data_IF_886521457392
#
_entry.id   IF_886521457392
#
_cell.length_a   1.000
_cell.length_b   1.000
_cell.length_c   1.000
_cell.angle_alpha   90.00
_cell.angle_beta   90.00
_cell.angle_gamma   90.00
#
_symmetry.space_group_name_H-M   'P 1'
#
loop_
_entity.id
_entity.type
_entity.pdbx_description
1 polymer ?
#
# COMPACT_ATOMS: atom_id res chain seq x y z
N UNK A 1 3.04 -13.35 -8.32
CA UNK A 1 2.99 -12.56 -6.74
C UNK A 1 2.67 -11.13 -7.04
N UNK A 2 1.32 -10.34 -6.96
CA UNK A 2 1.09 -9.27 -7.15
C UNK A 2 1.71 -8.17 -5.83
N UNK A 3 1.78 -7.15 -5.84
CA UNK A 3 2.71 -5.90 -4.85
C UNK A 3 1.39 -5.27 -4.71
N UNK A 4 0.55 -4.94 -4.09
CA UNK A 4 -0.20 -3.62 -4.07
C UNK A 4 -0.15 -2.80 -3.09
N UNK A 5 -0.03 -1.28 -3.45
CA UNK A 5 0.50 0.00 -3.00
C UNK A 5 -1.08 0.49 -2.15
N UNK A 6 -0.62 0.02 -0.88
CA UNK A 6 -1.81 0.08 0.23
C UNK A 6 -1.41 1.81 0.32
N UNK A 7 -2.74 2.83 0.98
CA UNK A 7 -2.36 3.95 1.68
C UNK A 7 -3.61 3.96 3.15
N UNK A 8 -2.13 4.04 4.12
CA UNK A 8 -3.45 3.81 5.34
C UNK A 8 -3.09 5.30 5.72
N UNK A 9 -4.38 5.79 6.30
CA UNK A 9 -5.01 7.00 6.91
C UNK A 9 -4.79 6.80 8.45
N UNK A 10 -4.16 7.86 9.00
CA UNK A 10 -4.01 8.12 10.48
C UNK A 10 -5.66 7.69 11.21
N UNK A 11 -6.56 7.51 10.20
CA UNK A 11 -7.76 7.49 10.95
C UNK A 11 -8.27 5.84 11.02
N UNK A 12 -7.07 4.78 10.45
CA UNK A 12 -7.22 3.43 10.49
C UNK A 12 -8.15 2.84 9.21
N UNK A 13 -8.04 3.82 8.68
CA UNK A 13 -8.65 3.06 7.04
C UNK A 13 -7.11 3.00 6.58
N UNK A 14 -7.56 1.78 5.32
CA UNK A 14 -6.23 1.53 4.54
C UNK A 14 -7.46 1.34 3.51
N UNK A 15 -6.63 2.16 1.77
CA UNK A 15 -7.07 1.55 0.67
C UNK A 15 -5.97 1.59 -0.08
N UNK A 16 -6.24 0.56 -1.00
CA UNK A 16 -5.57 0.15 -2.49
C UNK A 16 -5.54 1.03 -3.09
N UNK A 17 -4.15 1.65 -3.57
CA UNK A 17 -4.76 3.04 -4.18
C UNK A 17 -3.44 1.98 -5.88
N UNK A 18 -3.25 1.32 -5.91
CA UNK A 18 -2.38 0.73 -7.11
C UNK A 18 -2.33 -1.00 -6.97
N UNK A 19 -2.00 -1.63 -7.75
CA UNK A 19 -1.26 -3.16 -7.79
C UNK A 19 -0.35 -3.03 -9.16
N UNK A 20 1.09 -3.71 -8.23
CA UNK A 20 2.60 -3.93 -9.57
C UNK A 20 2.31 -5.07 -9.84
N UNK A 21 3.47 -5.70 -10.47
CA UNK A 21 3.71 -7.24 -10.90
C UNK A 21 4.83 -7.02 -10.12
N UNK A 22 5.91 -6.25 -9.97
CA UNK A 22 6.85 -6.06 -9.35
C UNK A 22 7.31 -5.46 -8.12
N UNK A 23 7.56 -5.76 -7.27
CA UNK A 23 8.13 -5.49 -5.50
C UNK A 23 9.01 -3.96 -5.84
N UNK A 24 9.66 -4.08 -6.44
CA UNK A 24 11.26 -2.91 -7.00
C UNK A 24 10.20 -1.96 -7.57
N UNK A 25 9.06 -2.19 -8.36
CA UNK A 25 8.61 -1.19 -9.14
C UNK A 25 7.43 -0.06 -8.05
N UNK A 26 6.93 -1.13 -7.56
CA UNK A 26 6.19 -0.09 -5.88
C UNK A 26 6.72 0.34 -5.00
N UNK A 27 7.89 -0.07 -4.60
CA UNK A 27 8.58 1.07 -3.82
C UNK A 27 9.35 1.92 -3.81
N UNK A 28 9.79 1.52 -5.48
CA UNK A 28 9.93 3.07 -6.45
C UNK A 28 9.02 4.25 -6.16
N UNK A 29 8.14 3.87 -6.67
CA UNK A 29 6.59 4.40 -6.72
C UNK A 29 6.24 5.38 -5.47
N UNK A 30 6.51 4.28 -4.24
CA UNK A 30 6.20 4.75 -2.77
C UNK A 30 7.27 6.41 -2.79
N UNK A 31 8.29 5.65 -2.66
CA UNK A 31 9.48 6.66 -3.00
C UNK A 31 9.41 7.94 -3.92
N UNK A 32 8.82 8.04 -4.82
CA UNK A 32 8.68 8.78 -5.45
C UNK A 32 7.64 9.72 -4.92
N UNK A 33 6.82 8.89 -4.56
CA UNK A 33 5.58 9.67 -3.89
C UNK A 33 5.49 10.23 -2.73
N UNK A 34 6.69 9.72 -1.32
CA UNK A 34 6.96 10.61 -0.70
C UNK A 34 7.85 11.63 -0.88
N UNK A 35 8.71 11.31 -2.12
CA UNK A 35 9.89 12.60 -2.90
C UNK A 35 9.09 14.02 -3.44
N UNK A 36 7.47 13.32 -3.82
CA UNK A 36 7.09 14.60 -4.33
C UNK A 36 5.84 15.12 -3.45
N UNK A 37 5.27 14.45 -2.64
CA UNK A 37 4.00 15.54 -1.68
C UNK A 37 5.13 15.84 -0.40
N UNK A 38 5.93 15.32 -0.14
CA UNK A 38 6.90 15.34 1.42
C UNK A 38 6.21 14.01 2.24
N UNK A 39 6.57 13.70 3.77
CA UNK A 39 6.35 12.80 4.41
C UNK A 39 5.24 13.22 5.45
N UNK A 40 4.02 13.08 4.90
CA UNK A 40 2.99 13.74 5.45
C UNK A 40 2.75 12.84 6.69
N UNK A 41 2.54 13.25 7.77
CA UNK A 41 2.31 12.51 9.05
C UNK A 41 1.32 12.13 10.14
N UNK A 42 0.09 12.32 8.59
CA UNK A 42 -1.03 11.68 8.95
C UNK A 42 -1.79 10.84 7.66
N UNK A 43 -0.74 9.90 7.45
CA UNK A 43 -0.71 8.88 6.26
C UNK A 43 0.58 8.36 5.88
N UNK A 44 0.21 6.73 5.52
CA UNK A 44 1.51 6.07 5.52
C UNK A 44 1.64 5.56 3.88
N UNK A 45 2.31 5.28 2.98
CA UNK A 45 2.23 4.66 1.73
C UNK A 45 2.69 2.93 2.19
N UNK A 46 2.14 1.93 2.07
CA UNK A 46 2.72 0.50 2.73
C UNK A 46 2.41 -0.36 1.18
N UNK A 47 3.27 -1.44 1.10
CA UNK A 47 3.43 -2.25 0.07
C UNK A 47 3.27 -3.39 0.32
N UNK A 48 2.20 -4.23 0.56
CA UNK A 48 1.83 -5.48 0.57
C UNK A 48 1.80 -6.71 -0.59
N UNK A 49 2.71 -7.75 -0.21
CA UNK A 49 2.51 -8.79 -1.47
C UNK A 49 0.85 -8.95 -0.99
N UNK A 50 -0.12 -8.45 -2.48
CA UNK A 50 -0.83 -9.78 -2.62
C UNK A 50 -0.90 -11.04 -3.32
N UNK A 51 -0.61 -11.80 -2.58
CA UNK A 51 -0.49 -13.81 -2.89
C UNK A 51 -1.68 -12.96 -2.85
N UNK A 52 -3.12 -14.31 -4.01
CA UNK A 52 -4.10 -14.23 -4.09
C UNK A 52 -4.61 -14.93 -2.79
N UNK A 53 -4.84 -14.56 -2.19
CA UNK A 53 -5.46 -15.05 -0.58
C UNK A 53 -6.79 -14.09 -0.28
N UNK A 54 -8.03 -14.73 -0.56
CA UNK A 54 -9.19 -14.76 -0.16
C UNK A 54 -9.49 -14.24 1.04
N UNK A 55 -10.23 -13.21 1.38
CA UNK A 55 -10.58 -12.44 2.26
C UNK A 55 -11.23 -13.64 3.26
N UNK A 56 -10.06 -13.69 4.40
CA UNK A 56 -10.42 -14.11 5.74
C UNK A 56 -11.16 -12.91 6.43
N UNK A 57 -12.49 -13.01 6.26
CA UNK A 57 -13.08 -12.21 7.06
C UNK A 57 -13.30 -12.81 8.70
N UNK A 58 -12.48 -12.87 9.41
CA UNK A 58 -12.57 -12.93 10.91
C UNK A 58 -13.60 -11.95 11.44
N UNK A 59 -14.69 -12.66 11.09
CA UNK A 59 -15.47 -12.01 12.37
C UNK A 59 -15.74 -12.69 13.22
N UNK A 60 -15.31 -11.80 14.36
CA UNK A 60 -15.47 -12.11 15.90
C UNK A 60 -17.04 -12.12 16.34
#
# INVERSE_FOLDING_TARGET
>A
MVWQLCIQYSNGSERVLRSYRSRETALRCVDAIYNANGYPLHLAYVVRSAQAVVPVSVAA
#
